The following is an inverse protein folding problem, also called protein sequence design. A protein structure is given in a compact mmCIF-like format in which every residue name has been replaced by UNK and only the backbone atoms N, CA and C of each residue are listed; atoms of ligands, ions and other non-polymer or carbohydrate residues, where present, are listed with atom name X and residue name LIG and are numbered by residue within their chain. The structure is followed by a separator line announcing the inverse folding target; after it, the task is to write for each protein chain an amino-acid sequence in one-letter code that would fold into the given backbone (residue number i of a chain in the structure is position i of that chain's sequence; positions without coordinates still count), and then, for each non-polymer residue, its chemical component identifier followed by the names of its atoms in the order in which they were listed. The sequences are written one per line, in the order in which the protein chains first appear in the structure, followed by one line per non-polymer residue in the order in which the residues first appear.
data_IF_776107927363
#
_entry.id   IF_776107927363
#
_cell.length_a   1.000
_cell.length_b   1.000
_cell.length_c   1.000
_cell.angle_alpha   90.00
_cell.angle_beta   90.00
_cell.angle_gamma   90.00
#
_symmetry.space_group_name_H-M   'P 1'
#
loop_
_entity.id
_entity.type
_entity.pdbx_description
1 polymer ?
#
# COMPACT_ATOMS: atom_id res chain seq x y z
N UNK A 1 22.86 18.26 10.70
CA UNK A 1 21.48 18.11 10.95
C UNK A 1 21.00 17.57 10.32
N UNK A 2 21.71 16.24 9.58
CA UNK A 2 21.26 15.31 8.55
C UNK A 2 20.46 13.81 9.30
N UNK A 3 20.71 13.84 10.63
CA UNK A 3 20.36 12.90 10.81
C UNK A 3 18.72 13.04 11.69
N UNK A 4 18.36 14.03 11.29
CA UNK A 4 16.89 14.17 12.29
C UNK A 4 15.41 14.44 10.70
N UNK A 5 16.11 14.61 9.76
CA UNK A 5 15.26 14.30 8.34
C UNK A 5 14.53 13.37 8.40
N UNK A 6 15.48 11.72 8.50
CA UNK A 6 14.69 10.83 8.38
C UNK A 6 13.57 10.37 9.45
N UNK A 7 13.86 10.76 10.98
CA UNK A 7 12.95 10.68 11.88
C UNK A 7 11.53 11.63 11.17
N UNK A 8 11.81 12.66 11.28
CA UNK A 8 11.22 13.84 10.68
C UNK A 8 9.98 13.21 9.91
N UNK A 9 10.47 12.61 8.74
CA UNK A 9 9.93 12.44 7.12
C UNK A 9 9.04 10.48 8.00
N UNK A 10 9.95 10.13 8.93
CA UNK A 10 8.74 9.13 9.62
C UNK A 10 7.44 9.45 10.55
N UNK A 11 7.84 10.58 11.45
CA UNK A 11 6.98 10.86 12.00
C UNK A 11 5.34 11.68 11.05
N UNK A 12 5.83 12.32 10.41
CA UNK A 12 4.83 13.24 9.04
C UNK A 12 4.23 11.86 8.23
N UNK A 13 4.73 10.58 8.42
CA UNK A 13 4.58 9.07 7.20
C UNK A 13 2.98 9.08 8.47
N UNK A 14 3.81 8.92 10.06
CA UNK A 14 2.46 8.24 10.48
C UNK A 14 1.78 9.14 10.88
N UNK A 15 1.63 10.07 10.51
CA UNK A 15 0.90 11.13 10.70
C UNK A 15 -0.54 11.20 9.82
N UNK A 16 0.12 11.06 8.99
CA UNK A 16 -0.69 10.78 7.50
C UNK A 16 -1.31 9.72 7.56
N UNK A 17 -0.76 8.12 8.03
CA UNK A 17 -1.50 7.25 8.21
C UNK A 17 -2.06 7.08 9.38
N UNK A 18 -2.02 7.62 10.34
CA UNK A 18 -3.36 7.73 11.52
C UNK A 18 -4.41 8.68 10.89
N UNK A 19 -4.09 9.54 9.77
CA UNK A 19 -5.51 10.52 9.80
C UNK A 19 -6.02 9.75 8.64
N UNK A 20 -5.60 8.89 7.70
CA UNK A 20 -6.43 7.71 6.48
C UNK A 20 -7.57 7.22 7.49
N UNK A 21 -6.60 6.33 8.68
CA UNK A 21 -7.27 5.35 9.44
C UNK A 21 -8.46 6.04 10.18
N UNK A 22 -8.50 7.14 10.28
CA UNK A 22 -9.77 7.83 11.22
C UNK A 22 -10.55 8.02 10.06
N UNK A 23 -10.40 8.94 8.98
CA UNK A 23 -11.36 8.63 8.00
C UNK A 23 -11.86 7.38 7.58
N UNK A 24 -11.02 6.39 7.27
CA UNK A 24 -11.22 4.99 6.97
C UNK A 24 -12.60 4.51 7.99
N UNK A 25 -12.51 4.35 8.92
CA UNK A 25 -12.96 4.54 10.38
C UNK A 25 -14.25 5.08 10.25
N UNK A 26 -14.61 6.21 10.09
CA UNK A 26 -15.95 7.12 10.27
C UNK A 26 -16.53 6.78 8.99
N UNK A 27 -15.99 6.68 7.99
CA UNK A 27 -16.24 6.20 6.67
C UNK A 27 -17.23 4.85 6.50
N UNK A 28 -16.81 3.71 7.45
CA UNK A 28 -17.62 2.37 7.58
C UNK A 28 -18.31 2.54 8.35
N UNK A 29 -17.99 2.95 9.78
CA UNK A 29 -19.13 3.77 10.65
C UNK A 29 -20.29 3.64 10.09
N UNK A 30 -20.46 4.66 9.21
CA UNK A 30 -20.89 5.07 8.19
C UNK A 30 -22.32 4.17 7.58
N UNK A 31 -21.43 3.17 7.56
CA UNK A 31 -22.61 1.75 6.88
C UNK A 31 -21.68 1.72 5.30
N UNK A 32 -20.95 2.12 4.81
CA UNK A 32 -19.93 2.29 4.09
C UNK A 32 -19.56 1.04 3.39
N UNK A 33 -19.50 -0.17 2.10
CA UNK A 33 -19.19 -1.11 2.01
C UNK A 33 -17.09 -1.17 1.77
N UNK A 34 -16.65 -1.78 2.42
CA UNK A 34 -15.16 -2.32 2.29
C UNK A 34 -14.50 -2.64 1.22
N UNK A 35 -15.30 -3.28 0.58
CA UNK A 35 -14.60 -2.69 -1.11
C UNK A 35 -15.06 -2.04 -2.18
N UNK A 36 -16.00 -1.33 -1.47
CA UNK A 36 -15.77 -0.20 -1.85
C UNK A 36 -15.42 1.46 -2.10
N UNK A 37 -14.56 1.16 -0.62
CA UNK A 37 -13.83 2.42 -0.24
C UNK A 37 -12.56 1.83 -0.49
N UNK A 38 -12.27 0.67 -0.67
CA UNK A 38 -10.85 0.34 -1.01
C UNK A 38 -10.60 0.96 -2.54
N UNK A 39 -11.54 0.38 -3.64
CA UNK A 39 -11.78 0.74 -5.38
C UNK A 39 -11.50 1.88 -4.98
N UNK A 40 -12.48 3.09 -4.65
CA UNK A 40 -12.56 4.38 -5.05
C UNK A 40 -10.84 5.04 -4.26
N UNK A 41 -10.20 4.50 -3.07
CA UNK A 41 -9.19 4.91 -2.87
C UNK A 41 -8.04 4.81 -4.33
N UNK A 42 -7.96 3.35 -4.36
CA UNK A 42 -7.09 3.32 -5.67
C UNK A 42 -7.28 4.14 -7.20
N UNK A 43 -8.84 4.58 -7.09
CA UNK A 43 -8.93 5.05 -8.37
C UNK A 43 -8.65 6.64 -8.06
N UNK A 44 -8.90 7.39 -7.10
CA UNK A 44 -8.56 8.34 -6.48
C UNK A 44 -7.20 8.66 -6.34
N UNK A 45 -6.18 7.81 -6.34
CA UNK A 45 -5.04 7.57 -6.07
C UNK A 45 -4.31 8.09 -7.49
N UNK A 46 -4.75 6.91 -8.76
CA UNK A 46 -4.35 6.69 -9.98
C UNK A 46 -4.99 7.92 -10.39
N UNK A 47 -5.54 8.77 -10.21
CA UNK A 47 -6.35 10.04 -10.51
C UNK A 47 -5.75 11.42 -9.86
N UNK A 48 -5.39 11.06 -9.27
CA UNK A 48 -4.14 12.16 -8.34
C UNK A 48 -2.60 11.93 -9.09
N UNK A 49 -2.05 11.10 -9.05
CA UNK A 49 -0.65 10.78 -9.47
C UNK A 49 -0.38 10.75 -11.39
N UNK A 50 -1.72 10.80 -12.05
CA UNK A 50 -1.77 11.28 -13.37
C UNK A 50 -1.20 12.40 -13.91
N UNK A 51 -1.60 13.54 -13.49
CA UNK A 51 -1.37 14.61 -13.71
C UNK A 51 0.27 14.84 -13.09
N UNK A 52 0.72 14.19 -12.17
CA UNK A 52 2.20 14.63 -11.60
C UNK A 52 3.36 13.70 -12.72
N UNK A 53 2.38 12.42 -12.97
CA UNK A 53 3.52 11.61 -13.47
C UNK A 53 3.62 11.73 -15.43
N UNK A 54 2.66 12.75 -15.99
CA UNK A 54 2.60 13.45 -16.81
C UNK A 54 3.47 15.03 -16.56
N UNK A 55 3.59 15.49 -15.88
CA UNK A 55 3.94 16.69 -15.39
C UNK A 55 5.59 16.52 -15.45
N UNK A 56 5.99 15.69 -14.22
CA UNK A 56 7.45 15.40 -13.54
C UNK A 56 7.89 14.47 -14.42
N UNK A 57 7.32 13.36 -15.12
CA UNK A 57 8.12 12.04 -15.33
C UNK A 57 8.32 11.85 -16.78
N UNK A 58 7.19 12.98 -17.67
CA UNK A 58 7.08 12.06 -19.10
C UNK A 58 7.95 12.31 -19.93
N UNK A 59 8.98 13.51 -19.85
CA UNK A 59 10.60 13.97 -20.36
C UNK A 59 11.73 13.24 -19.99
N UNK A 60 11.09 12.73 -18.92
CA UNK A 60 12.57 11.42 -18.26
C UNK A 60 12.12 9.72 -17.86
N UNK A 61 11.04 9.45 -18.21
CA UNK A 61 9.94 8.23 -18.71
C UNK A 61 10.62 7.38 -19.77
N UNK A 62 11.53 5.92 -19.35
CA UNK A 62 11.51 4.85 -20.41
C UNK A 62 10.47 4.26 -21.07
N UNK A 63 10.54 4.72 -22.12
CA UNK A 63 9.08 3.67 -23.04
C UNK A 63 8.65 2.54 -22.17
N UNK A 64 7.52 2.28 -21.48
CA UNK A 64 7.38 1.02 -21.15
C UNK A 64 6.50 0.25 -22.23
N UNK A 65 7.34 -0.82 -22.04
CA UNK A 65 6.64 -1.59 -23.35
C UNK A 65 5.66 -2.43 -23.04
N UNK A 66 4.51 -2.70 -23.56
CA UNK A 66 3.50 -3.43 -23.40
C UNK A 66 3.64 -4.76 -22.81
N UNK A 67 4.45 -5.48 -22.76
CA UNK A 67 4.89 -6.60 -22.03
C UNK A 67 5.30 -6.09 -20.76
N UNK A 68 6.05 -5.44 -20.15
CA UNK A 68 6.55 -4.44 -18.72
C UNK A 68 5.15 -4.54 -18.45
N UNK A 69 4.19 -3.79 -19.07
CA UNK A 69 3.13 -3.28 -18.44
C UNK A 69 2.21 -4.08 -17.81
N UNK A 70 2.44 -5.57 -18.96
CA UNK A 70 0.74 -6.45 -18.49
C UNK A 70 1.79 -6.96 -17.32
N UNK A 71 2.91 -7.24 -17.05
CA UNK A 71 3.63 -7.72 -15.56
C UNK A 71 3.35 -7.10 -14.72
N UNK A 72 3.81 -5.51 -14.79
CA UNK A 72 3.13 -4.77 -13.64
C UNK A 72 1.41 -5.25 -13.36
N UNK A 73 0.76 -4.92 -14.24
CA UNK A 73 -0.79 -5.10 -14.12
C UNK A 73 -1.17 -6.47 -13.24
N UNK A 74 -0.75 -7.16 -14.24
CA UNK A 74 -0.30 -8.68 -13.34
C UNK A 74 -0.05 -9.09 -11.85
N UNK A 75 0.64 -8.56 -11.77
CA UNK A 75 1.52 -8.68 -9.98
C UNK A 75 0.55 -7.48 -9.51
N UNK A 76 0.50 -6.05 -9.43
CA UNK A 76 -0.67 -5.47 -9.46
C UNK A 76 -2.06 -6.00 -8.87
N UNK A 77 -2.78 -6.54 -9.59
CA UNK A 77 -3.92 -7.64 -9.76
C UNK A 77 -3.91 -8.93 -8.82
N UNK A 78 -3.13 -9.69 -9.23
CA UNK A 78 -2.98 -10.68 -8.67
C UNK A 78 -2.33 -10.45 -7.37
N UNK A 79 -0.92 -10.12 -7.24
CA UNK A 79 0.24 -10.12 -6.13
C UNK A 79 -0.57 -9.15 -5.25
N UNK A 80 -0.56 -7.84 -5.44
CA UNK A 80 -1.12 -6.80 -4.17
C UNK A 80 -2.80 -7.23 -3.61
N UNK A 81 -3.26 -7.21 -4.90
CA UNK A 81 -5.00 -7.07 -4.84
C UNK A 81 -5.15 -8.47 -3.64
N UNK A 82 -5.09 -9.83 -4.36
CA UNK A 82 -5.45 -10.99 -3.38
C UNK A 82 -4.45 -11.14 -1.92
N UNK A 83 -3.18 -10.15 -1.59
CA UNK A 83 -2.67 -9.88 -0.36
C UNK A 83 -3.14 -8.92 0.42
N UNK A 84 -3.87 -7.75 0.26
CA UNK A 84 -4.51 -7.34 0.59
C UNK A 84 -6.41 -7.93 0.68
N UNK A 85 -6.66 -8.52 0.08
CA UNK A 85 -7.77 -9.38 0.50
C UNK A 85 -7.81 -10.39 1.86
N UNK A 86 -6.62 -11.38 1.37
CA UNK A 86 -6.45 -12.02 2.41
C UNK A 86 -5.78 -11.44 3.46
N UNK A 87 -5.52 -10.44 3.49
CA UNK A 87 -5.22 -9.61 4.86
C UNK A 87 -6.39 -9.41 5.69
N UNK A 88 -7.09 -8.76 4.95
CA UNK A 88 -8.54 -8.23 5.60
C UNK A 88 -9.30 -9.63 5.85
N UNK A 89 -9.29 -10.51 5.32
CA UNK A 89 -10.24 -11.84 5.17
C UNK A 89 -9.32 -12.34 6.87
N UNK A 90 -7.92 -12.90 7.07
CA UNK A 90 -7.28 -12.99 8.11
C UNK A 90 -7.96 -11.84 9.31
N UNK A 91 -7.83 -10.78 9.03
CA UNK A 91 -8.49 -9.83 10.20
C UNK A 91 -9.69 -10.09 10.93
N UNK A 92 -10.93 -11.06 10.03
CA UNK A 92 -11.73 -10.66 10.68
C UNK A 92 -11.70 -12.12 11.27
N UNK A 93 -10.81 -13.42 10.91
CA UNK A 93 -11.08 -14.27 11.88
C UNK A 93 -10.05 -14.57 12.87
N UNK A 94 -9.05 -12.78 13.26
CA UNK A 94 -8.39 -12.94 14.11
C UNK A 94 -7.90 -11.69 14.84
N UNK A 95 -7.68 -11.56 15.77
CA UNK A 95 -7.43 -10.54 16.78
C UNK A 95 -6.44 -9.41 16.38
N UNK A 96 -6.40 -7.79 16.34
CA UNK A 96 -5.88 -6.97 16.42
C UNK A 96 -4.06 -7.18 16.36
N UNK A 97 -4.07 -8.04 17.40
CA UNK A 97 -2.96 -8.37 18.12
C UNK A 97 -2.51 -9.08 17.47
N UNK A 98 -2.91 -10.25 17.05
CA UNK A 98 -2.20 -10.98 16.06
C UNK A 98 -1.75 -10.62 14.44
N UNK A 99 -2.54 -9.45 14.31
CA UNK A 99 -2.31 -9.17 12.80
C UNK A 99 -1.22 -8.29 13.20
N UNK A 100 -0.80 -7.37 14.25
CA UNK A 100 0.00 -6.79 14.78
C UNK A 100 1.39 -7.35 14.84
N UNK A 101 1.11 -8.45 15.27
CA UNK A 101 2.59 -9.09 15.56
C UNK A 101 2.97 -9.87 14.79
N UNK A 102 1.84 -10.20 13.16
CA UNK A 102 2.34 -10.49 12.11
C UNK A 102 3.20 -9.54 11.21
N UNK A 103 3.00 -8.18 11.51
CA UNK A 103 3.15 -7.43 10.54
C UNK A 103 4.82 -6.80 10.98
N UNK A 104 4.73 -6.95 12.61
CA UNK A 104 6.24 -6.82 13.04
C UNK A 104 7.29 -7.95 12.34
N UNK A 105 6.45 -8.88 11.89
CA UNK A 105 7.57 -10.48 11.92
C UNK A 105 8.01 -10.04 10.11
N UNK A 106 7.32 -9.29 9.48
CA UNK A 106 7.86 -9.07 8.33
C UNK A 106 8.98 -8.72 7.75
N UNK A 107 9.97 -8.33 8.16
CA UNK A 107 11.31 -8.01 8.12
C UNK A 107 12.09 -9.19 7.95
N UNK A 108 11.54 -10.09 8.97
CA UNK A 108 12.35 -11.40 9.40
C UNK A 108 11.81 -12.31 8.32
N UNK A 109 10.37 -12.04 7.93
CA UNK A 109 10.19 -12.89 6.56
C UNK A 109 10.87 -12.66 5.37
N UNK A 110 10.81 -11.72 5.28
CA UNK A 110 11.83 -11.01 3.73
C UNK A 110 12.88 -11.60 4.30
N UNK A 111 14.04 -11.39 5.10
CA UNK A 111 15.15 -11.70 5.23
C UNK A 111 15.73 -13.21 5.20
N UNK A 112 14.63 -14.33 5.46
CA UNK A 112 14.55 -15.72 5.47
C UNK A 112 14.44 -15.99 3.95
N UNK A 113 12.95 -15.25 3.29
CA UNK A 113 13.62 -15.40 1.48
C UNK A 113 14.32 -14.66 1.05
N UNK A 114 15.04 -13.88 1.67
CA UNK A 114 16.14 -13.38 0.74
C UNK A 114 17.66 -14.16 0.79
N UNK A 115 17.47 -14.69 1.82
CA UNK A 115 18.57 -15.66 1.93
C UNK A 115 18.38 -16.97 0.95
N UNK A 116 16.99 -17.65 1.25
CA UNK A 116 16.96 -18.52 0.98
C UNK A 116 16.45 -18.92 -0.70
N UNK A 117 16.19 -17.88 -1.58
CA UNK A 117 16.39 -17.20 -2.68
C UNK A 117 17.28 -16.45 -3.36
N UNK A 118 18.69 -16.28 -2.60
CA UNK A 118 19.76 -15.98 -2.83
C UNK A 118 20.58 -17.40 -3.63
#
# INVERSE_FOLDING_TARGET
MDQKKPYLVVILIQSIYTGMFLISKAAFDGGMNNFIFVFYRQAAATAFLIPFALFFEWKNAPRLSFVSFWKLFLLSLCGVTLSLNIYGVALIYTSASLAAATTNCLPVITFLLAVLLR
#
